data_IF_784016841488
#
_entry.id   IF_784016841488
#
_cell.length_a   1.000
_cell.length_b   1.000
_cell.length_c   1.000
_cell.angle_alpha   90.00
_cell.angle_beta   90.00
_cell.angle_gamma   90.00
#
_symmetry.space_group_name_H-M   'P 1'
#
loop_
_entity.id
_entity.type
_entity.pdbx_description
1 polymer ?
#
# COMPACT_ATOMS: atom_id res chain seq x y z
N UNK A 1 -8.75 -26.12 -5.37
CA UNK A 1 -7.95 -26.91 -5.51
C UNK A 1 -6.58 -26.69 -4.38
N UNK A 2 -6.59 -27.79 -3.21
CA UNK A 2 -5.71 -27.68 -2.43
C UNK A 2 -4.30 -28.71 -2.50
N UNK A 3 -3.25 -28.15 -2.08
CA UNK A 3 -2.29 -28.69 -1.82
C UNK A 3 -1.92 -29.96 -0.39
N UNK A 4 -1.88 -31.02 -0.88
CA UNK A 4 -1.37 -31.81 0.18
C UNK A 4 0.03 -31.98 0.03
N UNK A 5 0.81 -32.43 1.22
CA UNK A 5 2.55 -32.87 1.26
C UNK A 5 2.24 -34.14 1.71
N UNK A 6 3.00 -35.16 1.07
CA UNK A 6 3.24 -36.64 0.96
C UNK A 6 4.37 -36.30 2.03
N UNK A 7 4.05 -37.27 2.99
CA UNK A 7 5.08 -37.47 3.91
C UNK A 7 5.42 -39.03 3.85
N UNK A 8 6.56 -39.47 4.07
CA UNK A 8 7.08 -41.15 4.16
C UNK A 8 7.33 -41.18 5.78
N UNK A 9 6.18 -42.03 6.37
CA UNK A 9 6.60 -42.36 7.43
C UNK A 9 7.66 -43.07 8.28
N UNK A 10 7.77 -43.72 7.46
CA UNK A 10 9.52 -44.90 7.39
C UNK A 10 10.64 -44.35 7.30
N UNK A 11 10.88 -43.54 6.50
CA UNK A 11 11.90 -42.31 5.91
C UNK A 11 12.10 -41.34 7.15
N UNK A 12 10.68 -40.93 7.29
CA UNK A 12 10.31 -39.23 7.98
C UNK A 12 10.79 -38.72 6.72
N UNK A 13 11.04 -38.65 5.25
CA UNK A 13 11.56 -37.54 4.54
C UNK A 13 10.11 -37.38 3.78
N UNK A 14 9.95 -35.87 3.62
CA UNK A 14 9.53 -35.29 2.63
C UNK A 14 9.50 -36.05 0.75
N UNK A 15 8.01 -36.90 0.54
CA UNK A 15 7.85 -37.58 -0.33
C UNK A 15 7.33 -36.74 -1.69
N UNK A 16 6.84 -35.29 -1.52
CA UNK A 16 6.33 -34.47 -2.62
C UNK A 16 4.91 -33.51 -2.32
N UNK A 17 4.56 -33.20 -3.35
CA UNK A 17 3.07 -32.94 -2.76
C UNK A 17 2.35 -33.16 -3.71
N UNK A 18 0.90 -33.03 -4.01
CA UNK A 18 -0.27 -33.23 -4.59
C UNK A 18 -1.36 -32.36 -4.67
N UNK A 19 -2.28 -32.04 -5.70
CA UNK A 19 -2.69 -30.71 -5.49
C UNK A 19 -4.38 -31.70 -5.73
N UNK A 20 -4.93 -31.77 -4.86
CA UNK A 20 -6.59 -32.41 -5.19
C UNK A 20 -7.34 -31.38 -4.66
N UNK A 21 -8.98 -31.74 -5.33
CA UNK A 21 -9.95 -31.24 -5.21
C UNK A 21 -10.75 -31.81 -3.28
N UNK A 22 -10.36 -32.95 -3.20
CA UNK A 22 -10.84 -33.36 -2.25
C UNK A 22 -9.72 -33.82 -0.97
N UNK A 23 -9.90 -33.67 0.55
CA UNK A 23 -8.97 -34.23 1.20
C UNK A 23 -8.72 -35.96 1.43
N UNK A 24 -7.23 -36.18 0.86
CA UNK A 24 -7.41 -37.68 0.60
C UNK A 24 -7.40 -38.10 2.38
N UNK A 25 -7.60 -39.69 2.58
CA UNK A 25 -8.43 -40.21 3.56
C UNK A 25 -7.38 -40.65 4.49
N UNK A 26 -6.32 -40.78 4.25
CA UNK A 26 -4.88 -40.54 4.83
C UNK A 26 -4.35 -39.57 5.34
N UNK A 27 -4.67 -38.19 5.26
CA UNK A 27 -4.57 -36.73 5.35
C UNK A 27 -4.53 -36.41 6.63
N UNK A 28 -3.55 -36.01 7.10
CA UNK A 28 -3.24 -35.59 8.39
C UNK A 28 -3.05 -33.95 8.33
N UNK A 29 -3.94 -33.19 9.97
CA UNK A 29 -3.94 -31.42 9.81
C UNK A 29 -2.57 -31.26 10.28
N UNK A 30 -1.99 -30.53 10.12
CA UNK A 30 -0.88 -30.04 10.82
C UNK A 30 -0.88 -28.51 11.09
N UNK A 31 -1.46 -28.24 12.58
CA UNK A 31 -1.82 -26.87 13.14
C UNK A 31 -0.64 -25.73 13.11
N UNK A 32 -1.04 -24.63 12.22
CA UNK A 32 -0.27 -23.30 12.51
C UNK A 32 0.24 -23.05 14.13
N UNK A 33 1.45 -23.26 14.44
CA UNK A 33 1.84 -22.60 15.49
C UNK A 33 1.66 -21.15 16.05
N UNK A 34 1.14 -20.82 17.26
CA UNK A 34 1.08 -19.36 17.36
C UNK A 34 2.03 -17.87 17.23
N UNK A 35 1.58 -16.89 16.92
CA UNK A 35 3.08 -16.03 16.75
C UNK A 35 3.69 -16.25 15.75
N UNK A 36 3.55 -16.93 14.63
CA UNK A 36 4.29 -17.26 13.28
C UNK A 36 3.19 -15.81 12.38
N UNK A 37 3.88 -14.80 12.13
CA UNK A 37 3.18 -14.23 10.93
C UNK A 37 3.80 -14.90 8.95
N UNK A 38 2.60 -14.43 8.31
CA UNK A 38 2.82 -15.41 7.23
C UNK A 38 2.85 -16.59 6.88
N UNK A 39 2.26 -17.31 7.47
CA UNK A 39 2.64 -18.85 8.04
C UNK A 39 3.16 -19.72 6.96
N UNK A 40 3.98 -20.55 6.08
CA UNK A 40 3.89 -21.50 5.29
C UNK A 40 4.35 -22.57 5.30
N UNK A 41 3.94 -23.88 5.34
CA UNK A 41 4.81 -25.36 5.30
C UNK A 41 5.44 -25.50 4.67
N UNK A 42 6.11 -26.02 4.80
CA UNK A 42 7.09 -26.78 3.78
C UNK A 42 7.29 -27.96 3.88
N UNK A 43 6.16 -29.28 4.36
CA UNK A 43 5.92 -30.30 4.13
C UNK A 43 6.53 -30.99 5.33
N UNK A 44 7.40 -30.35 6.40
CA UNK A 44 8.10 -30.68 7.47
C UNK A 44 7.88 -29.89 8.56
N UNK A 45 7.78 -28.63 8.61
CA UNK A 45 7.16 -27.18 9.66
C UNK A 45 6.80 -26.51 8.98
N UNK A 46 6.09 -25.19 10.00
CA UNK A 46 5.69 -24.01 9.60
C UNK A 46 6.75 -23.07 9.51
N UNK A 47 6.65 -22.65 8.46
CA UNK A 47 8.11 -21.32 8.63
C UNK A 47 7.09 -20.04 8.35
N UNK A 48 7.39 -18.68 9.07
CA UNK A 48 7.13 -17.39 8.73
C UNK A 48 7.85 -16.60 9.25
N UNK A 49 7.14 -15.28 9.51
CA UNK A 49 8.08 -14.17 10.16
C UNK A 49 7.77 -14.02 12.14
N UNK A 50 8.78 -13.26 12.54
CA UNK A 50 8.14 -12.87 13.92
C UNK A 50 7.67 -11.77 13.72
N UNK A 51 6.84 -11.62 14.93
CA UNK A 51 6.02 -10.27 15.19
C UNK A 51 6.80 -8.93 14.77
N UNK A 52 8.35 -8.98 15.35
CA UNK A 52 9.26 -7.89 14.75
C UNK A 52 9.88 -7.70 13.33
N UNK A 53 9.87 -8.78 12.87
CA UNK A 53 9.82 -8.37 11.02
C UNK A 53 8.56 -7.95 10.18
N UNK A 54 7.79 -8.55 11.09
CA UNK A 54 6.38 -8.31 10.62
C UNK A 54 6.16 -6.52 10.35
N UNK A 55 6.79 -6.31 12.17
CA UNK A 55 6.76 -4.74 11.76
C UNK A 55 7.74 -4.11 10.92
N UNK A 56 9.20 -4.25 11.14
CA UNK A 56 10.11 -3.75 10.24
C UNK A 56 9.46 -4.17 8.72
N UNK A 57 8.61 -5.13 8.30
CA UNK A 57 8.04 -4.90 6.95
C UNK A 57 6.94 -4.17 6.56
N UNK A 58 6.79 -3.66 7.61
CA UNK A 58 5.14 -3.47 7.67
C UNK A 58 5.27 -1.72 8.30
N UNK A 59 6.97 -1.21 7.86
CA UNK A 59 6.75 0.17 8.33
C UNK A 59 7.10 0.90 7.21
N UNK A 60 6.16 1.57 7.29
CA UNK A 60 5.46 2.76 5.80
C UNK A 60 6.83 3.42 5.76
N UNK A 61 7.58 3.75 4.27
CA UNK A 61 8.58 4.99 4.63
C UNK A 61 7.78 5.89 5.01
N UNK A 62 8.36 6.95 5.18
CA UNK A 62 8.21 7.83 6.28
C UNK A 62 7.23 9.05 4.95
N UNK A 63 6.28 9.58 5.33
CA UNK A 63 6.09 10.57 4.02
C UNK A 63 6.74 11.77 3.67
N UNK A 64 6.84 11.99 2.42
CA UNK A 64 7.69 12.63 2.40
C UNK A 64 7.76 14.23 2.14
N UNK A 65 7.89 14.82 3.03
CA UNK A 65 7.72 16.16 3.37
C UNK A 65 7.90 16.97 1.70
N UNK A 66 7.15 18.25 1.93
CA UNK A 66 7.12 18.65 0.31
C UNK A 66 8.87 19.24 0.21
N UNK A 67 9.79 19.09 -0.98
CA UNK A 67 11.04 19.86 -1.06
C UNK A 67 10.61 21.34 -1.16
N UNK A 68 11.80 22.30 -0.59
CA UNK A 68 12.24 23.55 -0.55
C UNK A 68 11.22 23.82 -2.10
N UNK A 69 12.02 23.33 -2.96
CA UNK A 69 11.41 23.65 -4.24
C UNK A 69 10.20 23.81 -4.47
N UNK A 70 9.57 22.22 -4.31
CA UNK A 70 7.95 22.22 -4.21
C UNK A 70 6.71 23.50 -3.33
N UNK A 71 7.32 23.94 -2.43
CA UNK A 71 7.03 24.74 -1.68
C UNK A 71 6.91 26.52 -2.11
N UNK A 72 8.05 26.29 -2.77
CA UNK A 72 8.47 27.77 -3.46
C UNK A 72 7.40 27.83 -4.83
N UNK A 73 7.36 26.64 -5.74
CA UNK A 73 6.20 26.47 -6.50
C UNK A 73 4.85 26.74 -6.12
N UNK A 74 4.06 26.13 -5.13
CA UNK A 74 3.17 26.11 -4.52
C UNK A 74 2.63 27.60 -3.83
N UNK A 75 4.02 28.32 -3.45
CA UNK A 75 3.49 29.83 -3.10
C UNK A 75 3.50 30.54 -4.20
N UNK A 76 4.46 30.54 -5.52
CA UNK A 76 4.57 31.47 -6.74
C UNK A 76 2.77 31.10 -7.40
N UNK A 77 2.52 30.07 -6.98
CA UNK A 77 0.88 29.60 -8.46
C UNK A 77 0.29 30.22 -7.42
N UNK A 78 0.02 30.32 -5.68
CA UNK A 78 -0.75 31.29 -5.11
C UNK A 78 -0.78 32.43 -5.62
N UNK A 79 0.33 33.50 -5.24
CA UNK A 79 0.51 34.28 -5.67
C UNK A 79 0.05 34.48 -7.09
N UNK A 80 0.40 33.89 -8.23
CA UNK A 80 0.06 34.39 -9.84
C UNK A 80 -1.88 34.24 -9.75
N UNK A 81 -2.35 33.11 -8.92
CA UNK A 81 -4.09 33.45 -8.68
C UNK A 81 -4.20 34.03 -7.80
N UNK A 82 -3.67 35.13 -7.11
CA UNK A 82 -4.05 36.40 -6.54
C UNK A 82 -3.95 37.35 -7.44
N UNK A 83 -2.79 37.54 -8.09
CA UNK A 83 -2.59 38.93 -9.23
C UNK A 83 -3.57 38.65 -10.25
N UNK A 84 -3.69 37.28 -10.85
CA UNK A 84 -5.22 37.19 -11.52
C UNK A 84 -6.67 37.56 -11.53
N UNK A 85 -6.62 37.65 -10.00
CA UNK A 85 -7.90 37.82 -9.24
C UNK A 85 -7.88 39.35 -9.35
N UNK A 86 -6.86 40.19 -8.72
CA UNK A 86 -7.08 41.43 -8.34
C UNK A 86 -6.92 42.15 -9.99
N UNK A 87 -6.05 41.53 -11.05
CA UNK A 87 -6.46 41.90 -12.22
C UNK A 87 -8.13 42.02 -13.31
N UNK A 88 -8.76 41.03 -12.82
CA UNK A 88 -10.52 41.00 -12.59
C UNK A 88 -10.50 41.80 -12.48
N UNK A 89 -10.82 42.00 -11.14
CA UNK A 89 -11.19 43.05 -10.06
C UNK A 89 -11.36 44.38 -10.74
N UNK A 90 -10.22 44.80 -11.23
CA UNK A 90 -9.36 45.56 -12.07
C UNK A 90 -10.05 46.26 -12.91
N UNK A 91 -10.04 45.02 -13.73
CA UNK A 91 -10.98 45.11 -15.09
C UNK A 91 -12.59 45.50 -14.86
N UNK A 92 -13.31 44.36 -13.98
CA UNK A 92 -14.52 45.02 -13.84
C UNK A 92 -14.91 46.33 -13.22
N UNK A 93 -14.00 46.82 -12.51
CA UNK A 93 -14.38 48.31 -11.91
C UNK A 93 -13.98 49.06 -13.16
N UNK A 94 -12.90 49.17 -14.11
CA UNK A 94 -13.18 49.91 -15.03
C UNK A 94 -14.22 49.74 -16.16
N UNK A 95 -13.86 48.68 -16.38
CA UNK A 95 -15.56 48.80 -17.47
C UNK A 95 -16.72 49.30 -16.85
N UNK A 96 -17.24 48.98 -15.61
CA UNK A 96 -17.99 49.99 -14.76
C UNK A 96 -18.16 51.53 -14.52
N UNK A 97 -17.20 52.08 -14.18
CA UNK A 97 -16.74 52.88 -14.49
C UNK A 97 -16.60 53.93 -15.88
N UNK A 98 -15.83 53.05 -17.14
CA UNK A 98 -16.15 53.64 -18.36
C UNK A 98 -17.91 53.83 -18.43
N UNK A 99 -18.83 52.62 -18.33
CA UNK A 99 -20.02 53.16 -18.38
C UNK A 99 -20.26 53.90 -17.79
N UNK A 100 -20.36 54.77 -16.57
CA UNK A 100 -20.87 55.38 -15.78
C UNK A 100 -20.59 57.00 -16.44
N UNK A 101 -19.45 56.91 -16.94
CA UNK A 101 -19.29 58.35 -17.68
C UNK A 101 -19.65 58.41 -18.60
N UNK A 102 -19.94 57.76 -19.62
CA UNK A 102 -20.84 58.20 -20.55
C UNK A 102 -22.09 58.38 -21.16
N UNK A 103 -22.71 59.49 -20.13
CA UNK A 103 -23.85 60.56 -19.70
C UNK A 103 -23.43 61.80 -19.76
#
# INVERSE_FOLDING_TARGET
MTTYYLYDPETKIFAGAVSAMVQPDNATTVAVPDGLYQPTFNGQAWAGISADEYAKQSEQPPVTAPTIEQQTLMQQAADIIQLRQLVMAQASQMATLSKGSAK
#
